data_IF_264556679130
#
_entry.id   IF_264556679130
#
_cell.length_a   1.000
_cell.length_b   1.000
_cell.length_c   1.000
_cell.angle_alpha   90.00
_cell.angle_beta   90.00
_cell.angle_gamma   90.00
#
_symmetry.space_group_name_H-M   'P 1'
#
loop_
_entity.id
_entity.type
_entity.pdbx_description
1 polymer ?
#
# COMPACT_ATOMS: atom_id res chain seq x y z
N UNK A 1 3.94 -3.30 -10.22
CA UNK A 1 5.15 -4.06 -9.54
C UNK A 1 6.35 -3.45 -10.24
N UNK A 2 6.34 -3.47 -11.71
CA UNK A 2 7.52 -3.88 -12.73
C UNK A 2 7.75 -2.38 -12.44
N UNK A 3 7.48 -0.83 -11.97
CA UNK A 3 8.55 -0.26 -11.40
C UNK A 3 9.27 -0.02 -10.95
N UNK A 4 8.77 -0.95 -9.15
CA UNK A 4 9.76 -1.22 -7.57
C UNK A 4 10.32 -2.39 -8.42
N UNK A 5 10.86 -3.03 -8.81
CA UNK A 5 11.22 -4.09 -9.64
C UNK A 5 12.96 -3.83 -10.03
N UNK A 6 12.37 -2.45 -10.77
CA UNK A 6 13.61 -1.37 -11.70
C UNK A 6 14.63 -0.86 -10.54
N UNK A 7 14.06 -0.73 -8.86
CA UNK A 7 15.15 0.02 -8.49
C UNK A 7 15.28 -0.60 -6.88
N UNK A 8 14.34 -1.39 -6.35
CA UNK A 8 13.98 -2.25 -5.35
C UNK A 8 14.77 -3.71 -5.50
N UNK A 9 16.03 -4.18 -4.28
CA UNK A 9 16.48 -5.66 -4.17
C UNK A 9 15.31 -6.27 -4.28
N UNK A 10 15.21 -7.85 -4.52
CA UNK A 10 13.77 -8.79 -4.65
C UNK A 10 13.57 -9.03 -3.33
N UNK A 11 14.55 -8.93 -1.85
CA UNK A 11 13.48 -9.06 -0.76
C UNK A 11 13.12 -7.89 -0.23
N UNK A 12 13.47 -6.90 -0.71
CA UNK A 12 12.52 -5.27 -0.36
C UNK A 12 10.85 -5.28 -1.73
N UNK A 13 11.36 -5.89 -2.66
CA UNK A 13 10.06 -5.77 -3.29
C UNK A 13 8.70 -6.59 -2.41
N UNK A 14 9.00 -8.20 -2.17
CA UNK A 14 8.59 -8.65 -1.29
C UNK A 14 7.83 -7.91 -0.26
N UNK A 15 8.26 -6.93 0.81
CA UNK A 15 7.82 -6.31 1.45
C UNK A 15 6.40 -5.13 1.17
N UNK A 16 6.97 -4.57 -0.38
CA UNK A 16 5.84 -3.89 -0.73
C UNK A 16 4.67 -4.56 -1.18
N UNK A 17 4.85 -6.18 -1.87
CA UNK A 17 3.54 -6.82 -2.47
C UNK A 17 3.12 -7.37 -1.37
N UNK A 18 3.73 -7.59 -0.08
CA UNK A 18 2.97 -7.73 1.23
C UNK A 18 2.07 -6.61 1.67
N UNK A 19 2.41 -5.78 2.06
CA UNK A 19 1.61 -4.36 2.11
C UNK A 19 0.65 -4.41 1.13
N UNK A 20 0.78 -3.89 -0.37
CA UNK A 20 -0.46 -4.24 -1.07
C UNK A 20 -1.44 -5.30 -0.87
N UNK A 21 -1.40 -6.25 -1.00
CA UNK A 21 -2.47 -7.24 -0.69
C UNK A 21 -3.18 -7.27 0.55
N UNK A 22 -1.87 -7.16 1.65
CA UNK A 22 -2.92 -6.60 3.20
C UNK A 22 -3.87 -5.23 3.33
N UNK A 23 -3.54 -4.41 2.21
CA UNK A 23 -4.40 -3.43 2.23
C UNK A 23 -5.67 -3.80 1.46
N UNK A 24 -5.25 -4.08 0.12
CA UNK A 24 -6.17 -4.78 -0.73
C UNK A 24 -7.40 -5.98 0.31
N UNK A 25 -6.95 -6.64 0.59
CA UNK A 25 -7.79 -7.24 1.78
C UNK A 25 -8.50 -6.54 2.73
N UNK A 26 -7.58 -5.29 3.03
CA UNK A 26 -8.21 -4.89 3.86
C UNK A 26 -9.24 -3.88 4.03
N UNK A 27 -9.21 -3.23 2.63
CA UNK A 27 -10.30 -2.00 2.20
C UNK A 27 -11.42 -2.96 0.96
N UNK A 28 -11.31 -4.61 1.14
CA UNK A 28 -12.12 -5.31 0.07
C UNK A 28 -13.71 -4.56 0.61
N UNK A 29 -14.81 -4.49 -0.66
CA UNK A 29 -15.59 -4.04 -0.29
C UNK A 29 -16.24 -2.52 0.21
N UNK A 30 -14.59 -1.86 0.61
CA UNK A 30 -14.99 -0.40 0.65
C UNK A 30 -14.58 0.45 -0.93
N UNK A 31 -15.35 1.13 -0.74
CA UNK A 31 -15.76 2.36 -1.75
C UNK A 31 -15.87 3.73 -1.27
N UNK A 32 -14.84 4.39 -2.38
CA UNK A 32 -14.99 5.77 -2.22
C UNK A 32 -16.19 6.38 -2.64
N UNK A 33 -16.61 7.94 -1.83
CA UNK A 33 -17.45 8.90 -2.83
C UNK A 33 -17.88 8.80 -4.43
N UNK A 34 -17.20 8.42 -4.88
CA UNK A 34 -16.61 8.18 -6.86
C UNK A 34 -17.26 6.62 -7.18
N UNK A 35 -17.64 6.22 -6.56
CA UNK A 35 -17.87 4.36 -6.05
C UNK A 35 -16.71 3.38 -6.48
N UNK A 36 -15.85 4.16 -6.70
CA UNK A 36 -14.49 3.38 -6.92
C UNK A 36 -13.99 2.43 -5.41
N UNK A 37 -13.28 0.87 -5.89
CA UNK A 37 -12.84 0.92 -5.01
C UNK A 37 -11.77 1.51 -4.04
N UNK A 38 -11.64 1.53 -2.88
CA UNK A 38 -10.60 2.33 -2.04
C UNK A 38 -9.67 2.13 -2.33
N UNK A 39 -9.01 0.75 -2.36
CA UNK A 39 -7.54 0.59 -2.25
C UNK A 39 -6.67 1.68 -3.35
N UNK A 40 -7.19 1.85 -4.63
CA UNK A 40 -7.36 2.59 -5.82
C UNK A 40 -6.60 4.33 -4.98
N UNK A 41 -6.81 4.77 -3.81
CA UNK A 41 -6.21 5.67 -3.45
C UNK A 41 -5.02 5.32 -3.22
N UNK A 42 -4.68 4.28 -1.42
CA UNK A 42 -3.14 3.80 -1.55
C UNK A 42 -2.55 3.50 -2.65
N UNK A 43 -2.83 3.11 -3.58
CA UNK A 43 -1.83 2.30 -4.83
C UNK A 43 -1.41 3.70 -5.49
N UNK A 44 -2.75 4.93 -5.45
CA UNK A 44 -1.84 6.37 -6.53
C UNK A 44 -1.10 6.63 -5.85
N UNK A 45 -1.16 6.80 -4.22
CA UNK A 45 -0.22 7.30 -3.34
C UNK A 45 1.46 6.98 -3.67
N UNK A 46 1.30 5.43 -3.63
CA UNK A 46 2.55 5.19 -3.68
C UNK A 46 3.07 4.79 -4.98
N UNK A 47 2.41 4.91 -6.13
CA UNK A 47 2.91 4.98 -7.35
C UNK A 47 3.28 6.59 -7.13
N UNK A 48 3.28 7.76 -6.85
CA UNK A 48 3.76 8.60 -6.38
C UNK A 48 5.13 8.81 -5.39
N UNK A 49 5.09 7.95 -4.65
CA UNK A 49 6.33 7.04 -3.98
C UNK A 49 7.39 6.63 -4.88
N UNK A 50 6.68 6.01 -5.45
CA UNK A 50 7.73 5.07 -6.35
C UNK A 50 8.45 6.00 -8.04
N UNK A 51 7.78 6.97 -7.82
CA UNK A 51 8.13 8.44 -9.09
C UNK A 51 9.74 8.75 -8.45
N UNK A 52 9.90 8.82 -7.35
CA UNK A 52 10.93 9.37 -6.10
C UNK A 52 11.54 8.48 -5.67
N UNK A 53 11.33 7.22 -6.55
CA UNK A 53 12.46 5.82 -5.63
C UNK A 53 12.49 5.76 -4.57
N UNK A 54 11.67 6.33 -3.53
CA UNK A 54 11.43 6.17 -1.92
C UNK A 54 11.59 4.35 -1.90
N UNK A 55 12.39 4.42 -0.53
CA UNK A 55 12.43 3.03 -0.19
C UNK A 55 11.78 2.09 0.30
N UNK A 56 11.54 0.52 0.29
CA UNK A 56 10.18 -0.52 0.69
C UNK A 56 9.62 0.13 1.38
N UNK A 57 9.99 0.55 2.53
CA UNK A 57 8.92 0.65 4.03
C UNK A 57 8.14 1.72 3.95
N UNK A 58 8.68 2.84 2.82
CA UNK A 58 8.07 4.14 2.77
C UNK A 58 6.86 3.95 2.14
N UNK A 59 7.11 2.73 0.85
CA UNK A 59 5.89 2.39 0.04
C UNK A 59 4.87 1.56 0.58
N UNK A 60 5.19 0.78 1.34
CA UNK A 60 4.24 -0.02 2.26
C UNK A 60 3.31 0.87 3.09
N UNK A 61 3.92 1.61 3.79
CA UNK A 61 3.33 2.65 4.38
C UNK A 61 2.29 3.29 3.98
N UNK A 62 2.70 3.76 2.75
CA UNK A 62 1.09 4.34 2.06
C UNK A 62 0.44 3.49 1.32
N UNK A 63 1.09 2.18 1.35
CA UNK A 63 0.06 1.31 0.78
C UNK A 63 -1.32 1.23 1.96
N UNK A 64 -0.58 1.29 3.00
CA UNK A 64 -1.49 1.12 4.70
C UNK A 64 -1.94 2.10 5.47
N UNK A 65 -1.44 3.35 4.94
CA UNK A 65 -1.67 4.44 6.10
C UNK A 65 -2.82 5.02 6.29
N UNK A 66 -4.10 4.19 5.43
CA UNK A 66 -5.76 4.80 5.30
C UNK A 66 -6.32 3.49 6.06
N UNK A 67 -5.66 1.92 6.69
CA UNK A 67 -5.86 1.02 7.03
C UNK A 67 -6.27 0.82 8.69
N UNK A 68 -5.30 1.70 9.53
CA UNK A 68 -6.00 1.98 10.63
C UNK A 68 -7.50 2.94 11.20
N UNK A 69 -7.62 3.77 9.87
CA UNK A 69 -8.54 4.52 10.15
C UNK A 69 -9.83 4.12 9.84
N UNK A 70 -9.81 3.50 8.58
CA UNK A 70 -11.00 2.94 7.48
C UNK A 70 -11.79 1.48 7.73
N UNK A 71 -10.44 0.74 8.16
CA UNK A 71 -10.64 -0.43 8.02
C UNK A 71 -10.96 -1.28 9.46
N UNK A 72 -10.77 0.17 10.97
CA UNK A 72 -10.95 -0.71 11.62
C UNK A 72 -9.96 -1.36 12.54
N UNK A 73 -8.40 -1.52 11.84
CA UNK A 73 -7.63 -2.17 12.54
C UNK A 73 -6.54 -1.61 13.27
N UNK A 74 -6.39 -2.37 14.30
CA UNK A 74 -5.18 -1.58 15.16
C UNK A 74 -4.04 -1.37 14.43
N UNK A 75 -2.96 -0.03 14.86
CA UNK A 75 -1.93 -0.38 14.58
C UNK A 75 -0.68 -1.10 14.94
N UNK A 76 -0.99 -2.03 16.01
CA UNK A 76 -0.79 -3.06 16.43
C UNK A 76 -0.80 -4.32 15.38
N UNK A 77 -1.85 -4.28 14.63
CA UNK A 77 -1.78 -5.31 13.78
C UNK A 77 -1.25 -4.91 12.36
N UNK A 78 -0.32 -4.09 12.26
CA UNK A 78 0.24 -3.96 11.54
C UNK A 78 2.08 -3.70 11.70
N UNK A 79 2.43 -4.63 11.25
CA UNK A 79 3.73 -4.92 11.73
C UNK A 79 4.37 -5.18 10.37
N UNK A 80 5.36 -4.21 9.37
CA UNK A 80 6.27 -4.28 8.43
C UNK A 80 7.67 -4.39 8.81
#
# INVERSE_FOLDING_TARGET
MAKVEGYLPPERVAIVKSAYHFAEKAHEGEVRKSGEPYINHPLQVALILVELQLDANSLAAALLHDVPENCGMPISEIEA
#
